data_IF_964246823902
#
_entry.id   IF_964246823902
#
_cell.length_a   1.000
_cell.length_b   1.000
_cell.length_c   1.000
_cell.angle_alpha   90.00
_cell.angle_beta   90.00
_cell.angle_gamma   90.00
#
_symmetry.space_group_name_H-M   'P 1'
#
loop_
_entity.id
_entity.type
_entity.pdbx_description
1 polymer ?
#
# COMPACT_ATOMS: atom_id res chain seq x y z
N UNK A 1 8.64 -18.41 20.69
CA UNK A 1 10.29 -19.04 20.44
C UNK A 1 11.45 -18.36 20.02
N UNK A 2 10.91 -17.02 19.67
CA UNK A 2 12.58 -16.51 19.16
C UNK A 2 12.82 -16.68 17.58
N UNK A 3 12.01 -17.52 17.20
CA UNK A 3 12.49 -17.21 15.54
C UNK A 3 11.76 -16.21 14.52
N UNK A 4 12.77 -15.52 14.25
CA UNK A 4 12.78 -14.65 12.81
C UNK A 4 11.81 -15.17 12.00
N UNK A 5 11.28 -14.60 11.15
CA UNK A 5 10.79 -14.98 10.43
C UNK A 5 11.78 -14.70 8.59
N UNK A 6 11.41 -15.65 7.64
CA UNK A 6 12.40 -15.70 6.69
C UNK A 6 11.64 -16.20 5.41
N UNK A 7 12.05 -15.74 4.10
CA UNK A 7 11.67 -16.29 3.34
C UNK A 7 12.22 -17.56 2.64
N UNK A 8 11.44 -18.15 2.33
CA UNK A 8 11.75 -19.85 1.96
C UNK A 8 11.53 -19.55 0.34
N UNK A 9 12.72 -19.38 -0.84
CA UNK A 9 12.30 -20.16 -2.39
C UNK A 9 12.31 -20.91 -2.37
N UNK A 10 11.23 -21.40 -2.91
CA UNK A 10 10.96 -22.46 -3.30
C UNK A 10 10.94 -22.78 -4.88
N UNK A 11 12.03 -24.05 -5.53
CA UNK A 11 12.65 -24.06 -7.06
C UNK A 11 11.06 -23.92 -7.92
N UNK A 12 10.32 -24.25 -7.74
CA UNK A 12 8.81 -24.36 -8.06
C UNK A 12 7.73 -24.25 -7.06
N UNK A 13 6.42 -23.62 -7.12
CA UNK A 13 5.56 -23.96 -7.15
C UNK A 13 4.30 -23.94 -7.93
N UNK A 14 3.65 -25.12 -7.13
CA UNK A 14 2.14 -25.81 -8.27
C UNK A 14 0.99 -25.07 -7.78
N UNK A 15 0.32 -23.93 -8.46
CA UNK A 15 -1.04 -23.48 -8.07
C UNK A 15 -1.96 -24.14 -8.95
N UNK A 16 -2.92 -25.28 -7.83
CA UNK A 16 -3.74 -25.55 -8.27
C UNK A 16 -5.18 -24.51 -9.26
N UNK A 17 -5.67 -24.74 -10.62
CA UNK A 17 -6.61 -23.93 -10.63
C UNK A 17 -7.81 -24.60 -10.88
N UNK A 18 -8.94 -24.67 -9.74
CA UNK A 18 -10.08 -25.68 -9.79
C UNK A 18 -11.06 -24.90 -10.87
N UNK A 19 -11.40 -25.56 -11.51
CA UNK A 19 -12.59 -25.66 -12.83
C UNK A 19 -13.88 -25.39 -11.97
N UNK A 20 -14.50 -24.27 -11.55
CA UNK A 20 -15.97 -24.73 -10.65
C UNK A 20 -17.33 -23.94 -11.72
N UNK A 21 -18.13 -24.49 -12.29
CA UNK A 21 -19.48 -24.07 -12.71
C UNK A 21 -20.28 -23.09 -11.50
N UNK A 22 -20.72 -22.19 -12.13
CA UNK A 22 -20.95 -20.88 -11.19
C UNK A 22 -22.53 -20.42 -11.93
N UNK A 23 -23.38 -20.39 -11.27
CA UNK A 23 -24.50 -19.51 -12.12
C UNK A 23 -24.20 -18.14 -11.87
N UNK A 24 -24.32 -17.33 -12.80
CA UNK A 24 -24.03 -15.92 -12.92
C UNK A 24 -24.41 -15.19 -11.64
N UNK A 25 -25.85 -15.37 -11.41
CA UNK A 25 -26.17 -14.56 -10.14
C UNK A 25 -25.47 -15.25 -8.87
N UNK A 26 -24.53 -15.93 -8.83
CA UNK A 26 -24.02 -16.46 -7.91
C UNK A 26 -22.39 -16.29 -7.72
N UNK A 27 -21.51 -15.80 -8.71
CA UNK A 27 -20.34 -15.24 -9.20
C UNK A 27 -19.97 -14.25 -8.21
N UNK A 28 -20.81 -12.85 -7.71
CA UNK A 28 -19.68 -12.08 -7.04
C UNK A 28 -19.84 -12.62 -5.69
N UNK A 29 -21.09 -13.38 -4.89
CA UNK A 29 -20.37 -13.84 -3.78
C UNK A 29 -18.96 -14.72 -3.78
N UNK A 30 -19.43 -15.44 -4.76
CA UNK A 30 -18.20 -16.80 -5.20
C UNK A 30 -16.82 -16.07 -5.28
N UNK A 31 -16.87 -15.12 -6.09
CA UNK A 31 -15.64 -13.96 -6.11
C UNK A 31 -14.95 -13.64 -4.52
N UNK A 32 -15.89 -12.79 -4.14
CA UNK A 32 -16.16 -12.19 -2.74
C UNK A 32 -15.41 -13.57 -1.58
N UNK A 33 -15.85 -14.87 -1.48
CA UNK A 33 -15.74 -15.58 -0.49
C UNK A 33 -14.51 -15.72 -1.17
N UNK A 34 -13.97 -16.07 -2.59
CA UNK A 34 -12.59 -16.56 -2.85
C UNK A 34 -11.42 -16.09 -2.24
N UNK A 35 -11.81 -14.50 -3.10
CA UNK A 35 -10.57 -13.45 -2.13
C UNK A 35 -10.53 -13.29 -0.77
N UNK A 36 -11.31 -13.30 0.07
CA UNK A 36 -11.45 -13.07 1.51
C UNK A 36 -11.11 -14.36 2.20
N UNK A 37 -10.65 -15.63 1.84
CA UNK A 37 -9.87 -17.05 1.91
C UNK A 37 -8.91 -16.23 2.42
N UNK A 38 -8.30 -16.59 3.83
CA UNK A 38 -6.84 -16.24 4.56
C UNK A 38 -5.77 -17.34 3.65
N UNK A 39 -4.74 -16.81 4.04
CA UNK A 39 -3.65 -18.02 3.63
C UNK A 39 -2.84 -18.15 5.05
N UNK A 40 -2.33 -19.28 4.81
CA UNK A 40 -1.18 -19.38 6.15
C UNK A 40 0.28 -19.20 5.68
N UNK A 41 0.95 -18.39 5.47
CA UNK A 41 2.02 -18.03 5.08
C UNK A 41 3.26 -18.85 5.71
N UNK A 42 3.04 -19.76 6.65
CA UNK A 42 4.08 -20.45 6.89
C UNK A 42 4.05 -21.91 6.30
N UNK A 43 3.29 -22.24 5.56
CA UNK A 43 2.68 -23.48 4.82
C UNK A 43 2.39 -22.98 3.19
N UNK A 44 1.59 -22.31 2.83
CA UNK A 44 0.85 -21.75 1.75
C UNK A 44 1.84 -21.02 0.89
N UNK A 45 2.47 -21.06 -0.64
CA UNK A 45 2.30 -19.97 -1.51
C UNK A 45 1.27 -18.82 -1.18
N UNK A 46 1.72 -17.75 -1.31
CA UNK A 46 0.92 -16.46 -1.33
C UNK A 46 -0.13 -16.25 -2.47
N UNK A 47 -0.32 -17.11 -3.22
CA UNK A 47 -1.04 -17.26 -4.50
C UNK A 47 -1.73 -18.11 -4.82
N UNK A 48 -3.51 -17.59 -4.80
CA UNK A 48 -4.07 -19.03 -5.08
C UNK A 48 -5.02 -18.55 -6.20
N UNK A 49 -5.46 -19.51 -7.38
CA UNK A 49 -6.55 -19.23 -8.34
C UNK A 49 -7.37 -19.92 -8.37
N UNK A 50 -8.58 -19.84 -9.01
CA UNK A 50 -9.74 -20.19 -9.81
C UNK A 50 -10.19 -19.86 -10.68
N UNK A 51 -10.73 -20.77 -11.74
CA UNK A 51 -11.28 -20.55 -13.04
C UNK A 51 -12.98 -21.01 -12.41
N UNK A 52 -14.11 -20.01 -12.70
CA UNK A 52 -15.38 -20.09 -12.69
C UNK A 52 -15.68 -20.03 -14.36
N UNK A 53 -16.22 -21.46 -14.38
CA UNK A 53 -17.35 -21.61 -15.77
C UNK A 53 -18.74 -20.86 -15.49
N UNK A 54 -18.70 -19.66 -15.98
CA UNK A 54 -20.50 -18.68 -15.92
C UNK A 54 -21.33 -18.80 -17.08
N UNK A 55 -20.96 -19.87 -18.07
CA UNK A 55 -21.15 -19.91 -19.56
C UNK A 55 -20.80 -21.08 -20.46
N UNK A 56 -21.35 -21.88 -21.69
CA UNK A 56 -20.28 -22.36 -22.37
C UNK A 56 -19.01 -21.98 -22.89
N UNK A 57 -18.97 -20.58 -22.80
CA UNK A 57 -17.80 -20.05 -23.90
C UNK A 57 -17.48 -18.97 -22.78
N UNK A 58 -17.96 -18.46 -21.33
CA UNK A 58 -17.92 -17.58 -20.59
C UNK A 58 -16.97 -18.25 -19.23
N UNK A 59 -15.90 -17.56 -18.81
CA UNK A 59 -15.54 -17.82 -17.90
C UNK A 59 -14.52 -16.73 -16.74
N UNK A 60 -14.39 -16.85 -15.74
CA UNK A 60 -13.78 -15.48 -14.73
C UNK A 60 -12.93 -16.33 -13.94
N UNK A 61 -11.75 -15.58 -14.08
CA UNK A 61 -10.53 -15.71 -13.69
C UNK A 61 -10.36 -15.11 -12.32
N UNK A 62 -10.15 -15.46 -11.07
CA UNK A 62 -9.62 -15.37 -9.66
C UNK A 62 -8.48 -15.35 -9.65
N UNK A 63 -7.63 -14.48 -9.20
CA UNK A 63 -6.15 -14.62 -8.80
C UNK A 63 -6.33 -14.03 -7.55
N UNK A 64 -5.84 -14.72 -6.74
CA UNK A 64 -5.97 -13.83 -5.16
C UNK A 64 -4.44 -13.84 -4.98
N UNK A 65 -3.79 -12.61 -4.47
CA UNK A 65 -2.24 -12.23 -4.58
C UNK A 65 -2.47 -12.07 -2.81
N UNK A 66 -2.17 -12.75 -1.87
CA UNK A 66 -1.84 -12.13 -0.29
C UNK A 66 -0.20 -10.86 -0.44
N UNK A 67 -0.74 -9.89 -0.04
CA UNK A 67 -0.35 -8.72 -0.10
C UNK A 67 1.32 -8.87 -0.24
N UNK A 68 1.51 -9.14 0.91
CA UNK A 68 3.05 -9.68 1.16
C UNK A 68 3.44 -10.22 -0.19
N UNK A 69 3.53 -10.53 -1.52
CA UNK A 69 3.71 -11.42 -2.09
C UNK A 69 3.85 -10.17 -3.46
N UNK A 70 2.86 -9.14 -3.45
CA UNK A 70 2.39 -8.52 -4.32
C UNK A 70 1.43 -6.95 -3.94
N UNK A 71 2.09 -6.22 -4.77
CA UNK A 71 1.30 -5.02 -4.53
C UNK A 71 0.68 -4.32 -5.88
N UNK A 72 -0.28 -3.70 -5.75
CA UNK A 72 -0.65 -2.47 -7.10
C UNK A 72 -0.30 -2.46 -8.15
N UNK A 73 1.45 -2.50 -8.21
CA UNK A 73 2.45 -2.26 -8.82
C UNK A 73 2.47 -3.92 -9.49
N UNK A 74 2.87 -4.64 -9.00
CA UNK A 74 2.79 -6.31 -8.98
C UNK A 74 2.26 -7.07 -10.20
N UNK A 75 0.54 -6.47 -10.32
CA UNK A 75 -0.82 -6.82 -10.86
C UNK A 75 -0.71 -6.52 -11.97
N UNK A 76 -0.21 -5.61 -13.18
CA UNK A 76 -0.43 -5.63 -14.16
C UNK A 76 0.49 -6.29 -14.94
N UNK A 77 2.59 -6.66 -13.40
CA UNK A 77 3.46 -7.21 -14.02
C UNK A 77 2.92 -9.09 -14.27
N UNK A 78 2.21 -9.35 -13.66
CA UNK A 78 1.68 -10.51 -13.11
C UNK A 78 0.62 -11.26 -14.05
N UNK A 79 -0.46 -10.26 -14.50
CA UNK A 79 -1.43 -10.30 -15.70
C UNK A 79 -0.58 -9.90 -17.44
N UNK A 80 0.65 -9.25 -17.47
CA UNK A 80 1.10 -9.84 -18.43
C UNK A 80 1.73 -11.05 -18.49
N UNK A 81 2.60 -11.27 -17.73
CA UNK A 81 3.61 -12.73 -17.65
C UNK A 81 2.57 -13.98 -17.77
N UNK A 82 1.30 -14.01 -17.24
CA UNK A 82 0.39 -14.71 -17.45
C UNK A 82 -0.32 -14.73 -18.53
N UNK A 83 -0.36 -14.01 -19.12
CA UNK A 83 -1.14 -13.57 -21.28
C UNK A 83 0.18 -14.09 -21.25
N UNK A 84 1.05 -14.45 -21.21
CA UNK A 84 2.58 -14.68 -22.56
C UNK A 84 2.14 -15.67 -21.90
N UNK A 85 2.58 -16.79 -21.06
CA UNK A 85 2.53 -17.87 -20.60
C UNK A 85 1.76 -19.08 -21.44
N UNK A 86 -0.23 -17.79 -21.37
CA UNK A 86 -0.91 -18.54 -21.73
C UNK A 86 -1.40 -18.33 -23.23
N UNK A 87 -0.56 -17.69 -23.88
CA UNK A 87 -0.38 -17.63 -25.32
C UNK A 87 0.75 -18.88 -26.01
N UNK A 88 1.82 -19.02 -25.22
CA UNK A 88 2.89 -20.08 -25.61
C UNK A 88 2.35 -21.42 -25.22
N UNK A 89 1.94 -21.88 -24.27
CA UNK A 89 1.08 -22.97 -23.84
C UNK A 89 0.24 -23.64 -24.83
N UNK A 90 -0.62 -22.53 -25.46
CA UNK A 90 -1.81 -22.81 -26.34
C UNK A 90 -1.15 -23.16 -28.01
N UNK A 91 -0.03 -22.88 -28.55
CA UNK A 91 0.92 -23.14 -29.27
C UNK A 91 2.10 -24.18 -28.79
N UNK A 92 1.78 -24.86 -27.58
CA UNK A 92 2.72 -26.25 -26.89
C UNK A 92 4.17 -25.79 -26.77
N UNK A 93 4.22 -24.37 -26.56
CA UNK A 93 5.74 -23.88 -26.39
C UNK A 93 5.94 -23.63 -24.84
N UNK A 94 7.04 -23.24 -24.44
CA UNK A 94 7.56 -22.67 -23.46
C UNK A 94 7.46 -21.47 -23.39
N UNK A 95 6.56 -20.61 -22.06
CA UNK A 95 7.13 -18.96 -22.25
C UNK A 95 8.76 -18.49 -22.49
N UNK A 96 8.68 -17.49 -23.26
CA UNK A 96 9.78 -16.69 -23.88
C UNK A 96 10.37 -15.83 -22.95
N UNK A 97 10.66 -15.53 -22.04
CA UNK A 97 11.23 -14.53 -21.19
C UNK A 97 12.57 -14.15 -21.22
N UNK A 98 12.77 -12.88 -20.92
CA UNK A 98 14.31 -12.17 -20.39
C UNK A 98 14.42 -12.65 -19.20
N UNK A 99 15.27 -13.43 -18.39
CA UNK A 99 15.12 -13.45 -17.08
C UNK A 99 15.80 -12.15 -16.49
N UNK A 100 15.09 -12.12 -14.86
CA UNK A 100 14.53 -11.06 -14.40
C UNK A 100 15.95 -10.96 -13.70
N UNK A 101 16.68 -9.59 -14.12
CA UNK A 101 18.10 -9.33 -13.67
C UNK A 101 17.94 -9.35 -12.09
N UNK A 102 17.16 -9.11 -11.07
CA UNK A 102 17.36 -9.17 -10.10
C UNK A 102 15.66 -9.95 -9.09
N UNK A 103 15.68 -10.76 -8.25
CA UNK A 103 14.33 -11.40 -7.87
C UNK A 103 14.31 -10.35 -6.63
N UNK A 104 12.65 -10.48 -5.88
CA UNK A 104 12.32 -9.84 -4.69
C UNK A 104 13.22 -10.15 -3.27
N UNK A 105 13.75 -11.47 -3.12
CA UNK A 105 14.98 -11.94 -2.49
C UNK A 105 15.90 -10.62 -2.22
N UNK A 106 16.29 -10.60 -3.49
CA UNK A 106 17.56 -9.81 -3.68
C UNK A 106 17.69 -8.13 -2.92
N UNK A 107 16.27 -7.67 -3.38
CA UNK A 107 15.77 -6.47 -3.35
C UNK A 107 15.44 -6.41 -1.42
N UNK A 108 14.76 -7.42 -0.96
CA UNK A 108 14.92 -7.31 0.45
C UNK A 108 16.06 -7.73 1.56
N UNK A 109 17.05 -8.28 0.41
CA UNK A 109 18.05 -8.42 1.55
C UNK A 109 19.06 -6.98 1.37
N UNK A 110 19.48 -6.56 0.39
CA UNK A 110 19.75 -5.34 0.13
C UNK A 110 19.30 -4.15 1.29
N UNK A 111 17.60 -4.03 1.38
CA UNK A 111 16.93 -3.65 2.20
C UNK A 111 17.32 -3.45 4.06
N UNK A 112 17.32 -5.13 3.54
CA UNK A 112 17.97 -5.25 5.12
C UNK A 112 19.46 -4.78 5.87
N UNK A 113 20.38 -4.93 4.12
CA UNK A 113 21.91 -4.43 4.49
C UNK A 113 21.89 -2.78 5.34
N UNK A 114 20.89 -1.66 4.63
CA UNK A 114 20.59 -0.31 4.31
C UNK A 114 20.06 -0.14 5.82
N UNK A 115 19.04 -0.91 5.95
CA UNK A 115 19.00 -0.54 7.39
C UNK A 115 19.68 -1.12 8.96
N UNK A 116 20.13 -2.20 8.59
CA UNK A 116 21.77 -2.37 9.27
C UNK A 116 22.87 -1.67 9.40
N UNK A 117 23.60 -1.05 8.11
CA UNK A 117 23.98 0.09 8.63
C UNK A 117 23.71 1.13 9.66
N UNK A 118 23.65 1.31 11.16
CA UNK A 118 23.48 2.24 11.93
C UNK A 118 24.82 2.88 12.14
N UNK A 119 25.64 3.02 11.23
CA UNK A 119 26.96 4.18 11.40
C UNK A 119 26.47 5.76 11.64
N UNK A 120 26.97 6.28 12.54
CA UNK A 120 26.65 7.14 13.11
C UNK A 120 26.79 8.54 11.96
N UNK A 121 25.71 8.72 11.48
CA UNK A 121 25.97 9.86 10.07
C UNK A 121 25.48 9.04 8.70
N UNK A 122 25.08 7.50 8.79
CA UNK A 122 24.36 6.71 7.20
C UNK A 122 23.24 7.71 7.13
N UNK A 123 22.57 7.33 5.58
CA UNK A 123 21.60 7.77 5.31
C UNK A 123 20.23 7.30 5.74
N UNK A 124 20.18 6.17 6.18
CA UNK A 124 19.34 5.58 7.37
C UNK A 124 19.16 6.04 8.08
N UNK A 125 20.03 6.49 9.28
CA UNK A 125 20.45 7.18 10.44
C UNK A 125 19.90 8.70 10.22
N UNK A 126 20.13 9.12 9.18
CA UNK A 126 20.23 10.84 8.87
C UNK A 126 17.97 10.91 8.44
N UNK A 127 17.62 9.64 7.69
CA UNK A 127 16.39 9.97 7.32
C UNK A 127 15.67 9.51 8.84
N UNK A 128 15.79 8.88 9.47
CA UNK A 128 15.47 8.02 10.60
C UNK A 128 15.02 9.83 11.51
N UNK A 129 16.22 10.06 12.11
CA UNK A 129 16.38 11.51 12.56
C UNK A 129 15.74 12.27 12.17
N UNK A 130 15.36 12.45 10.27
CA UNK A 130 14.19 13.37 10.36
C UNK A 130 12.69 13.37 10.32
N UNK A 131 12.33 11.95 10.44
CA UNK A 131 11.08 11.66 10.76
C UNK A 131 10.74 11.13 12.54
N UNK A 132 12.13 10.85 13.57
CA UNK A 132 11.60 11.05 14.79
C UNK A 132 11.35 12.49 15.15
N UNK A 133 12.21 13.70 14.25
CA UNK A 133 11.86 14.95 14.54
C UNK A 133 10.05 15.15 13.98
N UNK A 134 9.93 14.94 12.88
CA UNK A 134 8.58 15.41 12.31
C UNK A 134 7.53 14.87 12.55
N UNK A 135 7.65 13.55 13.37
CA UNK A 135 6.75 12.93 14.36
C UNK A 135 6.02 13.30 15.71
N UNK A 136 7.52 13.72 16.12
CA UNK A 136 7.18 14.43 17.73
C UNK A 136 6.30 14.70 17.61
N UNK A 137 5.34 14.41 19.29
CA UNK A 137 4.28 15.17 19.81
C UNK A 137 3.19 14.75 18.67
N UNK A 138 2.77 13.84 18.22
CA UNK A 138 1.80 13.16 16.87
C UNK A 138 0.63 13.02 17.97
N UNK A 139 -0.63 12.83 17.56
CA UNK A 139 -1.36 12.79 18.12
C UNK A 139 -1.55 10.99 18.27
N UNK A 140 -1.96 10.25 19.00
CA UNK A 140 -2.16 8.99 19.16
C UNK A 140 -3.17 8.64 18.52
N UNK A 141 -4.12 9.20 18.49
CA UNK A 141 -5.59 8.77 17.62
C UNK A 141 -6.24 10.23 17.64
N UNK A 142 -6.66 10.04 16.33
CA UNK A 142 -7.76 11.32 15.63
C UNK A 142 -8.91 10.76 16.27
N UNK A 143 -9.72 12.17 16.37
CA UNK A 143 -10.91 12.14 17.07
C UNK A 143 -11.86 12.21 15.52
N UNK A 144 -12.77 11.00 15.06
CA UNK A 144 -13.07 11.02 14.00
C UNK A 144 -14.75 10.80 14.37
N UNK A 145 -15.84 11.80 13.32
CA UNK A 145 -17.14 11.32 13.68
C UNK A 145 -17.62 10.08 13.69
N UNK A 146 -17.29 9.11 14.90
CA UNK A 146 -17.65 7.65 14.68
C UNK A 146 -18.95 7.54 15.25
N UNK A 147 -20.02 6.69 14.27
CA UNK A 147 -21.15 6.29 14.98
C UNK A 147 -21.45 5.42 16.20
N UNK A 148 -20.43 4.55 16.51
CA UNK A 148 -19.75 3.65 17.41
C UNK A 148 -18.52 3.32 18.27
N UNK A 149 -18.59 3.49 19.39
CA UNK A 149 -17.06 3.36 20.16
C UNK A 149 -16.35 2.36 19.46
N UNK A 150 -15.38 2.33 19.04
CA UNK A 150 -14.16 1.60 18.79
C UNK A 150 -13.91 0.31 19.92
N UNK A 151 -14.11 -0.66 19.10
CA UNK A 151 -13.70 -2.19 20.02
C UNK A 151 -12.53 -2.33 20.08
N UNK A 152 -12.12 -2.81 21.74
CA UNK A 152 -10.61 -2.95 21.97
C UNK A 152 -10.04 -4.08 21.12
N UNK A 153 -10.92 -5.01 20.30
CA UNK A 153 -10.33 -6.38 19.51
C UNK A 153 -11.29 -6.63 18.60
N UNK A 154 -11.36 -6.79 17.67
CA UNK A 154 -12.33 -7.16 16.45
C UNK A 154 -12.18 -7.41 15.13
N UNK A 155 -12.91 -7.85 14.45
CA UNK A 155 -12.27 -8.55 13.10
C UNK A 155 -12.56 -7.01 12.30
N UNK A 156 -11.81 -6.53 11.55
CA UNK A 156 -11.25 -5.50 10.38
C UNK A 156 -12.34 -5.34 9.55
N UNK A 157 -13.61 -5.10 9.91
CA UNK A 157 -14.80 -5.31 8.82
C UNK A 157 -14.55 -3.70 7.67
N UNK A 158 -14.91 -3.51 6.58
CA UNK A 158 -14.75 -2.78 5.77
C UNK A 158 -15.92 -2.34 4.95
N UNK A 159 -16.31 -1.16 5.08
CA UNK A 159 -17.70 -0.65 3.75
C UNK A 159 -16.88 0.26 2.40
N UNK A 160 -17.35 0.09 1.89
CA UNK A 160 -16.79 0.94 0.71
C UNK A 160 -17.99 1.96 0.02
N UNK A 161 -17.73 2.88 -0.07
CA UNK A 161 -18.88 3.88 -0.90
C UNK A 161 -17.61 4.66 -1.90
N UNK A 162 -18.21 3.99 -2.92
CA UNK A 162 -18.04 5.13 -4.58
C UNK A 162 -18.47 6.07 -4.42
N UNK A 163 -17.71 7.16 -4.90
CA UNK A 163 -18.20 8.13 -5.50
C UNK A 163 -17.54 8.83 -6.87
N UNK A 164 -18.17 9.74 -7.41
CA UNK A 164 -17.24 9.83 -9.01
C UNK A 164 -16.93 11.54 -8.51
N UNK A 165 -16.08 12.27 -8.83
CA UNK A 165 -15.18 13.41 -8.95
C UNK A 165 -15.58 13.74 -10.36
N UNK A 166 -16.34 15.09 -10.48
CA UNK A 166 -16.94 15.76 -11.63
C UNK A 166 -15.88 15.79 -12.47
N UNK A 167 -15.88 15.97 -13.93
CA UNK A 167 -13.85 16.54 -14.78
C UNK A 167 -14.26 17.86 -14.53
N UNK A 168 -15.06 18.98 -14.29
CA UNK A 168 -14.42 20.12 -14.16
C UNK A 168 -13.97 20.39 -12.56
N UNK A 169 -13.91 19.39 -11.92
CA UNK A 169 -13.49 19.48 -10.35
C UNK A 169 -12.00 19.08 -10.64
N UNK A 170 -11.89 18.33 -11.24
CA UNK A 170 -10.44 17.93 -11.45
C UNK A 170 -9.90 18.53 -12.23
N UNK A 171 -10.41 19.19 -12.64
CA UNK A 171 -9.32 20.10 -13.67
C UNK A 171 -9.15 21.49 -12.95
N UNK A 172 -10.08 21.80 -12.32
CA UNK A 172 -10.05 23.15 -11.17
C UNK A 172 -8.54 23.07 -10.54
N UNK A 173 -8.87 21.47 -9.66
CA UNK A 173 -7.93 20.79 -8.48
C UNK A 173 -6.40 21.04 -9.66
N UNK A 174 -6.33 20.35 -10.53
CA UNK A 174 -5.14 20.26 -11.36
C UNK A 174 -4.33 21.95 -11.59
N UNK A 175 -5.76 22.97 -11.80
CA UNK A 175 -5.07 24.41 -11.81
C UNK A 175 -4.65 24.85 -10.46
N UNK A 176 -5.07 24.22 -9.50
CA UNK A 176 -4.77 24.73 -8.17
C UNK A 176 -2.95 23.92 -7.87
N UNK A 177 -3.14 23.44 -8.61
CA UNK A 177 -1.87 22.25 -8.00
C UNK A 177 -1.09 23.20 -9.11
N UNK A 178 -1.09 23.51 -10.25
CA UNK A 178 0.14 24.14 -10.72
C UNK A 178 0.18 25.43 -10.44
N UNK A 179 -0.87 25.96 -9.95
CA UNK A 179 -0.49 27.45 -9.61
C UNK A 179 0.30 27.77 -8.34
N UNK A 180 -0.18 26.84 -7.46
CA UNK A 180 0.64 26.38 -6.31
C UNK A 180 1.99 26.21 -6.48
N UNK A 181 2.58 25.01 -7.78
CA UNK A 181 3.84 24.55 -7.56
C UNK A 181 3.44 23.36 -6.77
N UNK A 182 2.61 22.21 -6.45
CA UNK A 182 2.22 21.63 -5.70
C UNK A 182 1.31 20.36 -7.29
N UNK A 183 1.32 19.09 -6.54
CA UNK A 183 0.16 17.96 -6.85
C UNK A 183 -1.10 18.20 -7.02
N UNK A 184 -1.99 17.62 -7.43
CA UNK A 184 -3.00 17.46 -7.63
C UNK A 184 -3.30 16.12 -6.22
N UNK A 185 -2.03 15.17 -5.47
CA UNK A 185 -2.18 14.92 -4.69
C UNK A 185 -2.54 15.84 -3.16
N UNK A 186 -1.51 16.34 -3.05
CA UNK A 186 -0.94 17.93 -2.41
C UNK A 186 -2.17 18.68 -1.88
N UNK A 187 -2.95 18.89 -2.90
CA UNK A 187 -4.39 19.55 -2.66
C UNK A 187 -5.64 18.79 -2.29
N UNK A 188 -5.51 17.61 -2.88
CA UNK A 188 -6.54 16.72 -1.84
C UNK A 188 -5.73 16.54 -0.85
N UNK A 189 -4.73 15.86 -0.38
CA UNK A 189 -4.52 15.87 1.41
C UNK A 189 -4.67 17.12 1.71
N UNK A 190 -4.51 18.71 1.64
CA UNK A 190 -4.91 19.69 2.06
C UNK A 190 -6.07 19.42 2.49
N UNK A 191 -7.22 19.62 1.06
CA UNK A 191 -8.63 19.01 1.77
C UNK A 191 -9.10 18.63 2.84
N UNK A 192 -8.61 16.84 2.53
CA UNK A 192 -8.74 16.02 3.09
C UNK A 192 -8.55 16.37 5.03
N UNK A 193 -7.45 16.99 5.19
CA UNK A 193 -6.54 17.48 6.11
C UNK A 193 -7.44 18.74 6.69
N UNK A 194 -8.04 19.59 6.05
CA UNK A 194 -8.97 20.87 6.29
C UNK A 194 -10.29 20.15 6.89
N UNK A 195 -11.06 18.88 6.04
CA UNK A 195 -12.42 18.46 6.58
C UNK A 195 -12.20 17.67 7.04
N UNK A 196 -11.45 17.41 8.13
CA UNK A 196 -10.95 16.30 8.87
C UNK A 196 -11.06 16.90 10.33
N UNK A 197 -10.16 18.48 10.34
CA UNK A 197 -10.57 19.89 11.03
C UNK A 197 -11.52 19.99 11.87
N UNK A 198 -12.48 20.07 10.47
CA UNK A 198 -13.98 20.76 10.34
C UNK A 198 -14.54 19.61 11.25
N UNK A 199 -14.49 18.32 11.04
CA UNK A 199 -14.92 17.31 11.46
C UNK A 199 -14.60 16.99 13.01
N UNK A 200 -13.80 17.91 13.58
CA UNK A 200 -13.26 17.38 15.41
C UNK A 200 -12.06 16.79 15.58
N UNK A 201 -11.36 16.36 14.27
CA UNK A 201 -10.13 16.06 14.29
C UNK A 201 -9.07 16.99 15.11
N UNK A 202 -9.55 17.99 15.03
CA UNK A 202 -8.15 18.91 15.95
C UNK A 202 -7.47 19.64 14.57
N UNK A 203 -6.07 20.13 15.06
CA UNK A 203 -5.40 21.12 13.84
C UNK A 203 -4.39 20.32 13.96
N UNK A 204 -3.88 19.33 14.13
CA UNK A 204 -2.55 18.31 13.89
C UNK A 204 -3.07 16.78 12.85
N UNK A 205 -2.77 16.63 12.13
CA UNK A 205 -3.57 15.56 11.27
C UNK A 205 -2.28 14.15 10.43
N UNK A 206 -1.93 13.29 11.35
CA UNK A 206 -1.41 12.45 10.79
C UNK A 206 -2.27 11.44 9.43
N UNK A 207 -2.29 11.54 8.47
CA UNK A 207 -2.62 10.91 7.44
C UNK A 207 -1.20 9.12 6.44
N UNK A 208 -1.54 8.30 6.59
CA UNK A 208 -0.98 7.76 6.04
C UNK A 208 -1.16 7.48 4.61
N UNK A 209 -0.19 7.61 3.86
CA UNK A 209 -0.04 7.15 2.18
C UNK A 209 1.22 6.19 1.89
N UNK A 210 0.34 5.01 1.12
CA UNK A 210 1.19 4.10 0.35
C UNK A 210 2.06 5.11 -0.53
N UNK A 211 3.78 4.57 -0.46
CA UNK A 211 4.46 5.00 -1.55
C UNK A 211 4.97 3.73 -2.39
N UNK A 212 5.53 3.65 -3.60
CA UNK A 212 6.52 2.93 -4.05
C UNK A 212 7.52 3.24 -4.03
N UNK A 213 8.34 1.92 -3.58
CA UNK A 213 9.82 2.37 -3.62
C UNK A 213 10.93 1.43 -4.67
N UNK A 214 10.12 1.42 -6.00
CA UNK A 214 10.37 0.71 -7.08
C UNK A 214 11.08 1.87 -8.06
N UNK A 215 12.32 2.42 -7.06
CA UNK A 215 12.69 3.41 -8.57
C UNK A 215 13.90 3.16 -9.24
N UNK A 216 14.66 2.08 -9.10
CA UNK A 216 15.62 0.91 -9.56
C UNK A 216 14.49 0.27 -11.17
N UNK A 217 14.78 0.54 -12.21
CA UNK A 217 14.38 0.11 -13.65
C UNK A 217 14.33 -1.40 -13.52
N UNK A 218 15.80 -2.07 -12.58
CA UNK A 218 15.61 -3.19 -12.56
C UNK A 218 14.90 -3.91 -11.69
N UNK A 219 13.80 -3.61 -11.23
CA UNK A 219 12.66 -3.70 -10.41
C UNK A 219 11.45 -4.10 -11.04
N UNK A 220 11.28 -3.03 -11.91
CA UNK A 220 10.25 -2.82 -12.93
C UNK A 220 9.50 -3.74 -13.32
N UNK A 221 10.25 -5.86 -13.81
CA UNK A 221 9.90 -6.66 -14.03
C UNK A 221 9.39 -7.66 -12.83
N UNK A 222 9.64 -7.00 -11.64
CA UNK A 222 9.72 -8.47 -10.46
C UNK A 222 8.15 -8.11 -10.18
N UNK A 223 7.72 -8.96 -9.58
CA UNK A 223 6.38 -9.31 -8.52
C UNK A 223 6.43 -9.53 -7.20
N UNK A 224 6.30 -8.18 -6.30
CA UNK A 224 6.58 -8.30 -4.62
C UNK A 224 6.19 -7.32 -3.98
N UNK A 225 6.34 -7.27 -2.87
CA UNK A 225 6.39 -5.92 -2.07
C UNK A 225 7.04 -4.67 -1.72
N UNK A 226 6.59 -4.07 -2.63
CA UNK A 226 7.65 -2.46 -2.93
C UNK A 226 6.92 -1.30 -2.31
N UNK A 227 5.60 -1.34 -1.49
CA UNK A 227 4.67 -0.69 -0.48
C UNK A 227 5.82 -0.41 0.47
N UNK A 228 5.96 1.15 0.39
CA UNK A 228 6.29 1.68 1.90
C UNK A 228 5.27 2.59 2.43
N UNK A 229 4.64 2.84 3.79
CA UNK A 229 3.61 3.71 3.93
C UNK A 229 4.74 4.81 4.86
N UNK A 230 4.18 6.42 4.27
CA UNK A 230 4.84 7.17 4.91
C UNK A 230 3.18 8.22 5.85
N UNK A 231 4.26 8.36 6.76
CA UNK A 231 2.98 9.68 7.11
C UNK A 231 3.26 11.01 6.97
N UNK A 232 2.55 11.24 6.31
CA UNK A 232 1.90 12.99 5.99
C UNK A 232 1.81 13.81 6.76
N UNK A 233 2.32 14.41 8.35
CA UNK A 233 1.80 15.22 8.63
C UNK A 233 1.31 16.50 8.47
N UNK A 234 -0.08 17.21 8.33
CA UNK A 234 -0.75 18.70 8.44
C UNK A 234 -0.97 19.31 9.60
N UNK A 235 -0.44 20.60 9.46
CA UNK A 235 -0.59 21.28 10.12
C UNK A 235 -1.89 22.42 9.82
N UNK A 236 -3.05 22.21 9.93
CA UNK A 236 -4.04 23.39 10.08
C UNK A 236 -4.33 24.30 11.50
N UNK A 237 -3.49 24.89 11.75
CA UNK A 237 -3.24 25.49 13.07
C UNK A 237 -3.54 27.30 12.58
N UNK A 238 -4.21 28.15 13.01
CA UNK A 238 -4.36 29.29 12.49
C UNK A 238 -5.10 30.01 11.53
N UNK A 239 -5.79 29.02 11.27
CA UNK A 239 -6.98 29.17 10.08
C UNK A 239 -6.50 29.71 9.14
N UNK A 240 -5.22 28.89 8.53
CA UNK A 240 -4.88 29.24 7.10
C UNK A 240 -5.79 29.25 6.13
N UNK A 241 -5.25 30.47 4.80
CA UNK A 241 -6.07 30.12 3.94
C UNK A 241 -5.80 29.12 2.78
N UNK A 242 -6.76 28.43 2.18
CA UNK A 242 -6.19 27.24 1.37
C UNK A 242 -5.25 26.99 0.53
N UNK A 243 -4.42 27.97 0.31
CA UNK A 243 -3.13 28.18 -0.64
C UNK A 243 -1.80 28.30 0.76
N UNK A 244 -1.84 28.57 1.40
CA UNK A 244 -1.19 28.30 2.52
C UNK A 244 -0.79 27.19 3.16
N UNK A 245 -2.14 26.13 3.50
CA UNK A 245 -2.33 25.04 3.83
C UNK A 245 -1.77 24.18 2.39
N UNK A 246 -1.96 24.47 1.05
CA UNK A 246 -1.45 23.61 0.33
C UNK A 246 0.23 23.49 0.32
N UNK A 247 0.61 24.65 0.99
CA UNK A 247 1.89 25.25 0.61
C UNK A 247 2.47 24.36 2.28
N UNK A 248 2.16 24.40 3.02
CA UNK A 248 2.31 23.64 4.08
C UNK A 248 2.68 22.14 4.09
N UNK A 249 1.40 21.70 3.48
CA UNK A 249 1.74 20.67 2.81
C UNK A 249 2.54 19.89 1.75
N UNK A 250 2.69 20.71 0.83
CA UNK A 250 3.89 20.66 -0.49
C UNK A 250 4.96 20.72 0.50
N UNK A 251 5.53 21.61 1.40
CA UNK A 251 6.77 21.56 1.68
C UNK A 251 6.94 20.38 2.61
N UNK A 252 6.22 19.58 3.68
CA UNK A 252 6.06 18.51 4.30
C UNK A 252 6.24 17.64 3.99
N UNK A 253 5.32 17.36 2.48
CA UNK A 253 5.35 16.13 1.68
C UNK A 253 6.87 15.66 0.88
N UNK A 254 7.19 16.78 0.42
CA UNK A 254 8.85 16.78 -0.56
C UNK A 254 10.00 16.43 0.63
N UNK A 255 9.54 16.68 1.95
CA UNK A 255 10.96 16.58 2.66
C UNK A 255 10.01 14.95 3.18
N UNK A 256 9.43 14.57 3.26
CA UNK A 256 9.14 13.28 3.12
C UNK A 256 9.90 12.33 2.54
N UNK A 257 8.87 12.63 0.96
CA UNK A 257 9.43 12.10 -0.08
C UNK A 257 10.69 11.92 -0.49
N UNK A 258 11.91 12.50 0.42
CA UNK A 258 12.74 12.73 0.54
C UNK A 258 13.44 11.86 1.60
N UNK A 259 12.96 11.30 2.26
CA UNK A 259 13.21 10.62 3.34
C UNK A 259 12.53 9.10 3.11
N UNK A 260 11.75 8.45 2.09
CA UNK A 260 10.94 7.48 2.19
C UNK A 260 11.50 5.61 2.24
N UNK A 261 13.14 6.11 2.38
CA UNK A 261 13.63 4.63 2.48
C UNK A 261 13.66 3.85 3.62
N UNK A 262 13.38 4.73 4.91
CA UNK A 262 13.29 4.18 6.14
C UNK A 262 11.65 3.74 6.17
N UNK A 263 11.64 2.09 6.62
CA UNK A 263 10.13 1.70 6.55
C UNK A 263 9.49 2.01 7.55
N UNK A 264 8.38 1.84 7.42
CA UNK A 264 7.57 2.31 8.25
C UNK A 264 7.25 1.17 9.71
N UNK A 265 7.55 -0.16 9.72
CA UNK A 265 7.94 -0.90 11.04
C UNK A 265 9.17 -0.38 11.63
N UNK A 266 10.15 0.05 11.27
CA UNK A 266 11.61 0.91 11.71
C UNK A 266 10.96 1.68 12.21
N UNK A 267 10.46 2.65 11.29
CA UNK A 267 9.73 4.23 12.63
C UNK A 267 8.94 3.91 13.77
N UNK A 268 7.93 3.33 13.43
CA UNK A 268 7.05 2.39 14.81
C UNK A 268 7.79 1.93 15.81
N UNK A 269 9.16 1.23 15.81
CA UNK A 269 9.86 0.84 16.58
C UNK A 269 10.89 1.97 16.88
N UNK A 270 11.12 2.81 16.78
CA UNK A 270 11.75 4.19 16.89
C UNK A 270 11.23 4.96 17.51
N UNK A 271 10.18 5.53 17.17
CA UNK A 271 9.09 6.18 18.00
C UNK A 271 8.55 5.36 19.22
N UNK A 272 8.50 3.79 19.14
CA UNK A 272 7.65 3.13 20.64
C UNK A 272 6.01 4.38 20.80
N UNK A 273 5.29 3.97 19.67
CA UNK A 273 3.60 4.75 20.14
C UNK A 273 3.31 3.18 21.46
N UNK A 274 2.15 3.94 21.99
CA UNK A 274 1.30 3.10 22.91
C UNK A 274 0.78 2.21 21.93
N UNK A 275 1.13 0.99 22.36
CA UNK A 275 0.65 -0.56 21.44
C UNK A 275 -0.89 -0.67 21.67
N UNK A 276 -1.58 -0.55 21.03
CA UNK A 276 -3.03 -0.98 20.70
C UNK A 276 -3.46 -1.89 19.68
N UNK A 277 -4.16 -2.97 20.03
CA UNK A 277 -4.81 -3.68 19.32
C UNK A 277 -6.12 -3.55 18.08
N UNK A 278 -6.65 -2.02 18.98
CA UNK A 278 -7.89 -1.46 18.20
C UNK A 278 -7.38 -0.51 16.99
N UNK A 279 -6.14 -0.22 16.98
CA UNK A 279 -6.18 1.27 16.08
C UNK A 279 -4.20 0.81 15.56
N UNK A 280 -4.43 1.68 14.45
CA UNK A 280 -3.44 1.84 13.38
C UNK A 280 -2.38 2.44 14.15
N UNK A 281 -0.92 2.50 14.30
CA UNK A 281 -0.32 3.09 14.88
C UNK A 281 0.23 4.43 14.15
N UNK A 282 0.64 5.71 14.86
CA UNK A 282 0.78 6.73 14.23
C UNK A 282 0.07 7.72 13.35
N UNK A 283 -1.40 7.05 12.64
CA UNK A 283 -2.17 7.18 11.79
C UNK A 283 -3.63 6.30 11.77
N UNK A 284 -4.99 7.21 11.28
CA UNK A 284 -5.79 5.93 11.59
C UNK A 284 -6.63 6.50 10.15
N UNK A 285 -6.04 7.60 9.35
CA UNK A 285 -7.22 8.07 8.06
C UNK A 285 -5.69 7.52 6.84
#
# INVERSE_FOLDING_TARGET
>A
DGAEAWLRVLPAARVDLPVVPVRPEDLDRRIEAGASAGFDLTTEVPLRARLFEVGADEHVLLVVVHHIAGDGTSMPVLAKDLATAYAARLEGAAPAWEPLAVQYADYASRQRELLDDESEGGEAARQLGFWTGALAGLPEELTLPADRPRPAVGPHRAGRHTFEVPRELYERVGRVARELRATPFMVVQAALAALLSRLGAGTDIPLGSPVVSRSEESLAGVVGFFVNTLVLRTDVSGDPTFAELVDRVREYDLAAFAHQDVPFERLVEALRPERSAARHPLFQV
#
